data_IF_382685568638
#
_entry.id   IF_382685568638
#
_cell.length_a   1.000
_cell.length_b   1.000
_cell.length_c   1.000
_cell.angle_alpha   90.00
_cell.angle_beta   90.00
_cell.angle_gamma   90.00
#
_symmetry.space_group_name_H-M   'P 1'
#
loop_
_entity.id
_entity.type
_entity.pdbx_description
1 polymer ?
#
# COMPACT_ATOMS: atom_id res chain seq x y z
N UNK A 1 10.84 51.68 15.41
CA UNK A 1 11.96 50.57 15.26
C UNK A 1 11.41 49.08 15.36
N UNK A 2 11.61 48.80 14.30
CA UNK A 2 11.03 46.95 14.43
C UNK A 2 11.61 46.09 13.53
N UNK A 3 12.69 45.78 14.40
CA UNK A 3 13.87 45.26 13.68
C UNK A 3 15.02 44.14 14.48
N UNK A 4 13.54 43.56 15.89
CA UNK A 4 14.77 42.60 16.76
C UNK A 4 13.82 41.31 16.42
N UNK A 5 12.41 41.19 15.94
CA UNK A 5 11.80 39.72 16.13
C UNK A 5 12.51 38.36 14.77
N UNK A 6 13.14 38.84 14.18
CA UNK A 6 14.09 37.73 13.32
C UNK A 6 15.29 37.22 13.57
N UNK A 7 15.46 37.47 15.12
CA UNK A 7 17.09 36.60 15.55
C UNK A 7 16.76 36.04 16.34
N UNK A 8 15.60 35.18 16.88
CA UNK A 8 15.26 34.24 17.48
C UNK A 8 14.32 33.38 16.95
N UNK A 9 13.87 33.33 16.18
CA UNK A 9 12.30 32.75 15.49
C UNK A 9 12.97 31.70 14.10
N UNK A 10 14.12 31.86 13.72
CA UNK A 10 14.81 30.72 12.44
C UNK A 10 14.84 29.32 12.40
N UNK A 11 15.17 29.18 13.83
CA UNK A 11 15.56 27.68 14.21
C UNK A 11 13.83 26.94 15.09
N UNK A 12 13.30 27.56 15.48
CA UNK A 12 12.01 26.86 16.02
C UNK A 12 10.98 26.85 14.80
N UNK A 13 10.95 27.95 13.80
CA UNK A 13 9.62 27.59 13.07
C UNK A 13 9.58 26.87 11.85
N UNK A 14 11.08 25.76 11.26
CA UNK A 14 10.62 25.01 10.31
C UNK A 14 10.52 23.50 10.96
N UNK A 15 11.02 23.73 12.51
CA UNK A 15 10.17 22.28 13.23
C UNK A 15 8.73 21.97 13.29
N UNK A 16 7.82 23.44 13.75
CA UNK A 16 6.61 23.35 13.73
C UNK A 16 6.17 22.86 12.76
N UNK A 17 6.69 23.19 11.07
CA UNK A 17 5.79 22.63 10.02
C UNK A 17 6.56 20.97 9.88
N UNK A 18 7.92 20.64 10.01
CA UNK A 18 8.01 19.92 9.28
C UNK A 18 7.97 18.11 10.61
N UNK A 19 7.41 18.90 11.97
CA UNK A 19 6.83 17.77 13.10
C UNK A 19 5.25 17.20 12.29
N UNK A 20 4.60 17.85 12.23
CA UNK A 20 3.09 17.35 10.99
C UNK A 20 3.05 16.65 10.07
N UNK A 21 4.26 17.26 9.36
CA UNK A 21 4.46 16.47 7.91
C UNK A 21 4.78 15.06 8.38
N UNK A 22 5.85 14.55 9.24
CA UNK A 22 6.66 13.74 9.71
C UNK A 22 5.39 13.18 9.74
N UNK A 23 4.22 12.95 10.99
CA UNK A 23 3.86 12.61 11.51
C UNK A 23 2.58 12.30 10.72
N UNK A 24 2.67 12.90 9.35
CA UNK A 24 1.19 12.93 8.85
C UNK A 24 1.92 11.58 7.17
N UNK A 25 3.42 11.50 7.11
CA UNK A 25 3.61 10.49 6.32
C UNK A 25 3.73 9.29 7.04
N UNK A 26 4.00 9.14 7.87
CA UNK A 26 4.49 8.29 9.09
C UNK A 26 3.11 7.34 9.52
N UNK A 27 1.67 7.71 9.56
CA UNK A 27 0.66 8.04 9.57
C UNK A 27 -0.19 7.34 8.54
N UNK A 28 0.07 7.89 7.29
CA UNK A 28 0.15 7.41 5.97
C UNK A 28 0.31 6.10 5.66
N UNK A 29 2.19 6.41 6.13
CA UNK A 29 2.66 4.69 5.78
C UNK A 29 1.67 3.63 6.62
N UNK A 30 1.69 3.94 8.06
CA UNK A 30 1.03 2.87 8.72
C UNK A 30 -0.49 2.53 8.30
N UNK A 31 -1.34 3.52 8.01
CA UNK A 31 -2.27 3.31 7.63
C UNK A 31 -2.57 2.91 5.61
N UNK A 32 -1.45 3.27 5.44
CA UNK A 32 -1.62 2.68 3.81
C UNK A 32 -0.51 1.13 3.32
N UNK A 33 -0.02 0.94 4.63
CA UNK A 33 -0.28 -0.94 4.60
C UNK A 33 -1.34 -1.65 4.64
N UNK A 34 -2.21 -1.20 4.38
CA UNK A 34 -3.40 -1.80 4.02
C UNK A 34 -4.65 -1.30 3.02
N UNK A 35 -3.96 -0.41 2.21
CA UNK A 35 -4.47 0.85 1.27
C UNK A 35 -4.32 0.11 -0.31
N UNK A 36 -3.00 -0.61 -0.54
CA UNK A 36 -3.46 -0.63 -1.92
C UNK A 36 -3.05 -1.58 -2.26
N UNK A 37 -3.26 -2.88 -1.38
CA UNK A 37 -2.30 -4.46 -1.77
C UNK A 37 -3.77 -5.26 -1.68
N UNK A 38 -5.12 -4.19 -2.00
CA UNK A 38 -6.13 -5.48 -1.87
C UNK A 38 -6.55 -6.20 -3.37
N UNK A 39 -6.10 -5.39 -4.50
CA UNK A 39 -6.54 -5.93 -5.59
C UNK A 39 -5.38 -7.09 -5.80
N UNK A 40 -4.37 -7.18 -5.43
CA UNK A 40 -3.07 -8.33 -5.70
C UNK A 40 -3.31 -9.56 -4.48
N UNK A 41 -3.68 -8.90 -3.40
CA UNK A 41 -3.81 -9.93 -2.64
C UNK A 41 -4.87 -11.13 -3.01
N UNK A 42 -5.87 -10.22 -3.91
CA UNK A 42 -7.24 -11.51 -4.11
C UNK A 42 -7.07 -12.00 -5.16
N UNK A 43 -6.09 -11.46 -6.44
CA UNK A 43 -5.54 -12.19 -7.14
C UNK A 43 -4.63 -13.04 -6.57
N UNK A 44 -3.95 -13.16 -6.19
CA UNK A 44 -2.76 -14.49 -5.49
C UNK A 44 -4.03 -15.18 -5.04
N UNK A 45 -4.54 -14.91 -4.15
CA UNK A 45 -5.79 -15.46 -3.43
C UNK A 45 -6.80 -16.74 -4.22
N UNK A 46 -6.97 -16.11 -5.49
CA UNK A 46 -7.76 -16.73 -6.60
C UNK A 46 -6.80 -17.67 -7.32
N UNK A 47 -5.82 -17.42 -7.62
CA UNK A 47 -4.39 -18.24 -8.50
C UNK A 47 -4.50 -19.42 -7.26
N UNK A 48 -4.43 -19.41 -6.21
CA UNK A 48 -4.13 -20.37 -4.99
C UNK A 48 -5.24 -21.72 -4.77
N UNK A 49 -6.12 -20.80 -4.94
CA UNK A 49 -7.44 -21.51 -4.54
C UNK A 49 -7.75 -22.19 -5.89
N UNK A 50 -7.12 -21.85 -7.27
CA UNK A 50 -7.64 -22.47 -8.33
C UNK A 50 -6.46 -23.99 -8.12
N UNK A 51 -5.27 -23.35 -8.13
CA UNK A 51 -4.00 -24.48 -7.96
C UNK A 51 -4.32 -25.57 -6.83
N UNK A 52 -5.11 -25.24 -6.12
CA UNK A 52 -5.56 -26.23 -4.60
C UNK A 52 -6.58 -27.43 -5.10
N UNK A 53 -7.60 -26.71 -6.11
CA UNK A 53 -8.77 -27.22 -7.12
C UNK A 53 -8.33 -28.96 -8.02
N UNK A 54 -7.44 -27.83 -8.76
CA UNK A 54 -6.38 -28.36 -9.71
C UNK A 54 -5.31 -30.11 -9.13
N UNK A 55 -4.86 -29.72 -8.01
CA UNK A 55 -4.37 -30.86 -6.90
C UNK A 55 -4.98 -31.70 -6.52
N UNK A 56 -6.69 -31.35 -6.78
CA UNK A 56 -7.45 -32.64 -5.67
C UNK A 56 -8.35 -33.12 -7.17
N UNK A 57 -7.95 -32.81 -8.49
CA UNK A 57 -8.32 -33.31 -9.76
C UNK A 57 -9.87 -33.05 -9.80
N UNK A 58 -10.21 -31.75 -9.35
CA UNK A 58 -11.77 -31.27 -9.01
C UNK A 58 -12.07 -30.11 -10.43
N UNK A 59 -10.86 -29.78 -11.10
CA UNK A 59 -11.32 -29.28 -12.30
C UNK A 59 -9.40 -29.99 -13.41
N UNK A 60 -9.90 -29.89 -14.79
CA UNK A 60 -8.92 -30.02 -15.16
C UNK A 60 -7.57 -28.70 -15.74
N UNK A 61 -6.64 -29.21 -16.89
CA UNK A 61 -5.79 -27.98 -16.85
C UNK A 61 -6.40 -26.79 -17.92
N UNK A 62 -7.01 -27.45 -18.87
CA UNK A 62 -7.55 -26.62 -19.46
C UNK A 62 -8.56 -25.43 -19.03
N UNK A 63 -8.89 -25.82 -17.66
CA UNK A 63 -10.12 -25.09 -17.26
C UNK A 63 -9.16 -24.32 -16.03
N UNK A 64 -7.93 -24.63 -15.54
CA UNK A 64 -6.74 -24.09 -14.92
C UNK A 64 -6.41 -22.68 -15.56
N UNK A 65 -6.04 -23.03 -16.72
CA UNK A 65 -5.20 -22.29 -17.97
C UNK A 65 -6.23 -21.53 -18.13
N UNK A 66 -7.67 -21.16 -18.37
CA UNK A 66 -8.49 -20.17 -18.91
C UNK A 66 -8.40 -19.29 -17.21
N UNK A 67 -8.80 -19.71 -16.41
CA UNK A 67 -8.42 -19.43 -14.54
C UNK A 67 -7.42 -18.18 -14.60
N UNK A 68 -6.46 -18.55 -15.09
CA UNK A 68 -4.95 -17.82 -14.63
C UNK A 68 -4.76 -16.92 -15.92
N UNK A 69 -5.56 -17.26 -16.99
CA UNK A 69 -5.52 -16.21 -18.26
C UNK A 69 -6.19 -14.85 -17.55
N UNK A 70 -7.65 -15.11 -17.26
CA UNK A 70 -8.34 -14.09 -16.67
C UNK A 70 -8.22 -13.23 -15.41
N UNK A 71 -7.17 -14.08 -14.43
CA UNK A 71 -6.37 -13.46 -13.23
C UNK A 71 -5.22 -12.23 -13.71
N UNK A 72 -4.71 -12.63 -14.64
CA UNK A 72 -3.52 -12.13 -15.32
C UNK A 72 -4.07 -11.23 -16.77
N UNK A 73 -4.92 -10.65 -16.93
CA UNK A 73 -5.45 -9.72 -17.65
C UNK A 73 -6.50 -8.81 -16.90
#
# INVERSE_FOLDING_TARGET
MYGYEWMGHGFFMPWMIIFPIILLVFFMVMRGGRASCHHHEKEDEALEIARKRFARGEIDEEAFEKIKEKLNA
#
